data_IF_772940484167
#
_entry.id   IF_772940484167
#
_cell.length_a   1.000
_cell.length_b   1.000
_cell.length_c   1.000
_cell.angle_alpha   90.00
_cell.angle_beta   90.00
_cell.angle_gamma   90.00
#
_symmetry.space_group_name_H-M   'P 1'
#
loop_
_entity.id
_entity.type
_entity.pdbx_description
1 polymer ?
#
# COMPACT_ATOMS: atom_id res chain seq x y z
N UNK A 1 12.45 13.16 -5.48
CA UNK A 1 12.49 11.55 -6.05
C UNK A 1 12.34 10.97 -4.31
N UNK A 2 11.28 9.80 -4.58
CA UNK A 2 10.74 9.17 -3.87
C UNK A 2 12.07 8.39 -2.99
N UNK A 3 13.13 8.28 -3.24
CA UNK A 3 14.11 7.80 -2.36
C UNK A 3 13.90 8.03 -1.34
N UNK A 4 13.09 9.19 -0.91
CA UNK A 4 13.32 9.49 0.39
C UNK A 4 12.10 9.03 1.18
N UNK A 5 11.13 8.30 1.05
CA UNK A 5 10.16 7.44 2.04
C UNK A 5 11.16 6.65 2.64
N UNK A 6 11.06 6.84 4.04
CA UNK A 6 11.88 6.03 4.77
C UNK A 6 10.66 5.33 5.89
N UNK A 7 10.28 4.38 6.57
CA UNK A 7 9.29 4.36 7.87
C UNK A 7 10.66 3.55 9.29
N UNK A 8 10.29 3.40 9.78
CA UNK A 8 10.65 3.12 11.03
C UNK A 8 11.94 1.79 11.00
N UNK A 9 12.73 1.65 11.58
CA UNK A 9 13.84 0.87 11.33
C UNK A 9 13.37 -0.63 11.38
N UNK A 10 12.18 -0.69 12.43
CA UNK A 10 11.89 -1.90 13.12
C UNK A 10 10.53 -2.29 12.06
N UNK A 11 10.12 -1.58 11.32
CA UNK A 11 8.66 -1.43 10.73
C UNK A 11 8.68 -2.83 10.66
N UNK A 12 7.48 -3.62 10.08
CA UNK A 12 7.50 -4.89 9.82
C UNK A 12 7.64 -5.07 7.74
N UNK A 13 7.66 -4.34 7.38
CA UNK A 13 8.14 -4.06 5.93
C UNK A 13 9.99 -4.30 6.12
N UNK A 14 10.78 -4.63 6.42
CA UNK A 14 11.98 -4.99 6.98
C UNK A 14 12.46 -6.24 7.71
N UNK A 15 11.75 -6.80 8.19
CA UNK A 15 11.76 -7.93 8.70
C UNK A 15 12.03 -9.08 7.97
N UNK A 16 13.40 -9.55 8.24
CA UNK A 16 13.85 -10.59 7.98
C UNK A 16 13.00 -11.64 7.83
N UNK A 17 12.08 -12.35 7.34
CA UNK A 17 11.45 -13.66 7.24
C UNK A 17 12.36 -15.51 6.51
N UNK A 18 13.61 -15.02 6.40
CA UNK A 18 14.30 -16.19 5.86
C UNK A 18 14.30 -17.12 6.89
N UNK A 19 14.06 -17.34 8.15
CA UNK A 19 14.94 -17.93 8.96
C UNK A 19 13.27 -18.26 9.81
N UNK A 20 11.64 -17.63 9.61
CA UNK A 20 10.34 -17.91 9.98
C UNK A 20 10.13 -18.85 9.91
N UNK A 21 9.46 -19.76 10.38
CA UNK A 21 8.59 -20.98 10.51
C UNK A 21 7.53 -20.88 10.04
N UNK A 22 6.96 -21.71 8.68
CA UNK A 22 6.06 -21.73 7.89
C UNK A 22 4.96 -22.16 9.08
N UNK A 23 4.13 -21.33 8.69
CA UNK A 23 2.50 -21.48 8.96
C UNK A 23 1.79 -22.72 9.04
N UNK A 24 1.50 -23.22 9.72
CA UNK A 24 0.47 -25.00 9.80
C UNK A 24 -0.29 -24.50 8.28
N UNK A 25 -0.87 -23.33 7.91
CA UNK A 25 -1.95 -23.21 7.14
C UNK A 25 -1.29 -22.80 5.54
N UNK A 26 0.11 -22.69 5.58
CA UNK A 26 1.23 -22.45 4.35
C UNK A 26 0.88 -22.96 3.43
N UNK A 27 1.02 -24.46 2.84
CA UNK A 27 0.21 -25.17 2.16
C UNK A 27 -0.97 -25.21 1.21
N UNK A 28 -2.64 -24.59 2.03
CA UNK A 28 -3.70 -24.56 1.50
C UNK A 28 -3.79 -23.40 1.43
N UNK A 29 -2.97 -22.40 2.03
CA UNK A 29 -2.96 -20.79 1.47
C UNK A 29 -2.52 -20.13 0.10
N UNK A 30 -1.27 -20.94 -0.38
CA UNK A 30 -0.27 -21.13 -1.56
C UNK A 30 -1.46 -22.12 -2.76
N UNK A 31 -1.90 -23.17 -2.00
CA UNK A 31 -3.07 -23.93 -3.22
C UNK A 31 -4.15 -22.71 -3.08
N UNK A 32 -4.68 -22.44 -2.42
CA UNK A 32 -6.01 -21.09 -2.63
C UNK A 32 -5.60 -20.10 -3.57
N UNK A 33 -4.56 -19.61 -3.16
CA UNK A 33 -4.15 -18.20 -3.99
C UNK A 33 -3.43 -18.79 -5.49
N UNK A 34 -2.92 -19.94 -5.74
CA UNK A 34 -2.94 -20.79 -7.34
C UNK A 34 -4.66 -20.43 -7.38
N UNK A 35 -5.04 -21.12 -7.09
CA UNK A 35 -6.80 -21.55 -7.82
C UNK A 35 -7.18 -20.16 -7.87
N UNK A 36 -7.35 -19.37 -7.63
CA UNK A 36 -8.03 -17.97 -7.26
C UNK A 36 -7.20 -17.09 -8.54
N UNK A 37 -5.79 -17.39 -8.57
CA UNK A 37 -5.16 -16.21 -8.82
C UNK A 37 -5.23 -15.93 -10.41
N UNK A 38 -6.22 -16.85 -10.97
CA UNK A 38 -6.45 -16.31 -12.54
C UNK A 38 -5.57 -16.93 -13.37
N UNK A 39 -5.83 -16.87 -14.40
CA UNK A 39 -4.95 -17.32 -15.61
C UNK A 39 -3.59 -16.08 -16.01
N UNK A 40 -3.35 -14.83 -15.24
CA UNK A 40 -2.78 -14.08 -15.25
C UNK A 40 -1.54 -14.49 -14.39
N UNK A 41 -0.43 -14.17 -15.00
CA UNK A 41 0.98 -13.50 -14.09
C UNK A 41 0.84 -12.40 -13.28
N UNK A 42 1.30 -12.79 -12.46
CA UNK A 42 1.50 -11.46 -10.71
C UNK A 42 1.87 -10.54 -11.72
N UNK A 43 1.37 -9.31 -11.78
CA UNK A 43 1.92 -8.21 -12.38
C UNK A 43 1.66 -6.98 -11.58
N UNK A 44 3.37 -6.68 -11.87
CA UNK A 44 3.57 -5.04 -11.30
C UNK A 44 2.41 -3.90 -11.55
N UNK A 45 1.68 -3.44 -10.83
CA UNK A 45 1.17 -2.50 -11.53
C UNK A 45 1.36 -1.02 -11.00
N UNK A 46 1.54 -0.39 -12.38
CA UNK A 46 2.38 0.59 -12.61
C UNK A 46 1.74 1.61 -13.33
N UNK A 47 0.12 2.04 -13.34
CA UNK A 47 -0.30 2.34 -14.12
C UNK A 47 -1.89 2.40 -13.58
N UNK A 48 -2.74 1.73 -13.80
CA UNK A 48 -3.88 1.41 -13.58
C UNK A 48 -4.49 1.80 -12.39
N UNK A 49 -3.61 1.14 -11.66
CA UNK A 49 -4.60 1.05 -10.09
C UNK A 49 -3.50 1.43 -8.90
N UNK A 50 -2.04 1.75 -9.44
CA UNK A 50 -1.11 2.35 -8.52
C UNK A 50 -1.42 4.09 -8.36
N UNK A 51 -1.12 4.36 -6.94
CA UNK A 51 -1.50 5.95 -6.64
C UNK A 51 -0.19 6.62 -6.94
N UNK A 52 -0.70 7.81 -7.54
CA UNK A 52 0.88 8.48 -7.81
C UNK A 52 1.37 8.70 -6.46
N UNK A 53 2.03 8.85 -5.80
CA UNK A 53 2.82 9.41 -4.80
C UNK A 53 3.68 10.63 -4.98
N UNK A 54 3.13 12.09 -4.07
CA UNK A 54 3.92 13.27 -4.40
C UNK A 54 4.23 13.73 -3.41
N UNK A 55 5.62 14.09 -3.30
CA UNK A 55 6.02 14.51 -2.73
C UNK A 55 6.43 16.11 -2.49
N UNK A 56 6.13 16.46 -1.60
CA UNK A 56 5.72 17.83 -1.49
C UNK A 56 6.69 18.83 -0.67
N UNK A 57 7.00 19.82 -0.58
CA UNK A 57 7.89 21.13 0.48
C UNK A 57 6.38 21.29 1.76
N UNK A 58 7.45 21.66 2.45
CA UNK A 58 6.70 22.18 3.66
C UNK A 58 5.86 23.44 3.39
N UNK A 59 6.29 24.14 2.84
CA UNK A 59 5.69 25.53 2.16
C UNK A 59 4.48 25.56 1.83
N UNK A 60 3.81 24.48 0.82
CA UNK A 60 3.12 23.82 -0.02
C UNK A 60 2.10 24.75 0.46
N UNK A 61 1.42 25.14 -0.41
CA UNK A 61 -0.15 25.39 0.66
C UNK A 61 -0.97 25.02 1.03
N UNK A 62 -1.96 24.61 1.96
CA UNK A 62 -2.24 23.38 2.47
C UNK A 62 -4.12 24.16 2.18
N UNK A 63 -4.50 23.12 2.06
CA UNK A 63 -6.28 23.08 1.56
C UNK A 63 -6.80 22.19 2.35
N UNK A 64 -8.18 22.42 3.09
CA UNK A 64 -9.32 21.50 3.20
C UNK A 64 -9.46 20.24 2.25
N UNK A 65 -9.61 18.79 2.23
CA UNK A 65 -10.23 18.34 1.04
C UNK A 65 -11.26 17.56 2.25
N UNK A 66 -12.54 17.76 1.56
CA UNK A 66 -13.91 17.49 1.95
C UNK A 66 -13.77 15.96 2.29
N UNK A 67 -15.09 15.64 2.50
CA UNK A 67 -15.61 14.27 3.08
C UNK A 67 -17.06 13.94 2.95
N UNK A 68 -17.34 13.56 1.22
CA UNK A 68 -19.03 13.38 1.03
C UNK A 68 -19.72 12.90 2.19
N UNK A 69 -20.71 13.32 2.76
CA UNK A 69 -21.95 12.73 3.67
C UNK A 69 -22.44 11.22 3.37
N UNK A 70 -22.16 11.16 2.18
CA UNK A 70 -22.21 9.94 1.56
C UNK A 70 -21.67 8.59 1.71
N UNK A 71 -20.33 9.08 2.05
CA UNK A 71 -19.37 8.31 1.97
C UNK A 71 -19.61 6.98 3.40
N UNK A 72 -19.83 5.99 2.52
CA UNK A 72 -20.22 4.74 3.66
C UNK A 72 -18.24 3.95 3.70
N UNK A 73 -17.64 4.59 3.66
CA UNK A 73 -16.12 3.83 4.03
C UNK A 73 -15.83 4.73 5.27
N UNK A 74 -15.68 4.22 7.00
CA UNK A 74 -15.11 5.11 7.91
C UNK A 74 -15.88 5.77 8.57
N UNK A 75 -15.66 6.63 9.26
CA UNK A 75 -16.71 7.69 10.24
C UNK A 75 -16.04 9.20 9.11
N UNK A 76 -16.81 9.64 8.75
CA UNK A 76 -17.32 11.39 8.13
C UNK A 76 -16.10 12.07 9.02
N UNK A 77 -16.40 12.10 10.51
CA UNK A 77 -15.90 13.18 11.46
C UNK A 77 -14.30 12.76 11.22
N UNK A 78 -13.80 11.60 11.39
CA UNK A 78 -12.65 10.97 11.44
C UNK A 78 -11.83 11.56 10.26
N UNK A 79 -12.64 11.36 9.09
CA UNK A 79 -12.06 12.24 7.74
C UNK A 79 -11.78 13.55 8.27
N UNK A 80 -12.22 13.77 8.10
CA UNK A 80 -12.87 15.55 8.25
C UNK A 80 -11.63 15.87 8.87
N UNK A 81 -11.42 15.33 10.01
CA UNK A 81 -10.45 16.15 11.27
C UNK A 81 -8.91 15.55 10.07
N UNK A 82 -8.60 14.52 10.00
CA UNK A 82 -7.66 13.91 9.45
C UNK A 82 -7.19 14.88 7.81
N UNK A 83 -8.13 14.98 7.11
CA UNK A 83 -7.65 15.61 5.69
C UNK A 83 -7.87 17.62 6.45
N UNK A 84 -8.19 17.84 6.73
CA UNK A 84 -8.09 19.39 7.24
C UNK A 84 -6.56 19.60 6.95
N UNK A 85 -6.25 20.89 6.24
CA UNK A 85 -4.92 21.39 6.56
C UNK A 85 -3.96 20.24 5.71
N UNK A 86 -4.39 19.75 4.12
CA UNK A 86 -3.50 19.26 3.36
C UNK A 86 -2.59 19.73 2.31
N UNK A 87 -1.49 19.62 2.24
CA UNK A 87 -0.51 20.37 1.48
C UNK A 87 -0.63 20.10 -0.38
N UNK A 88 -1.58 20.01 -0.22
CA UNK A 88 -1.99 20.18 -2.13
C UNK A 88 -1.40 21.18 -2.94
N UNK A 89 -0.12 21.29 -4.20
CA UNK A 89 0.26 21.71 -5.17
C UNK A 89 -0.94 22.21 -5.81
N UNK A 90 -1.18 23.45 -6.13
CA UNK A 90 -1.65 24.16 -7.27
C UNK A 90 -2.51 23.25 -7.98
N UNK A 91 -0.61 23.05 -8.91
CA UNK A 91 -0.74 22.11 -10.39
C UNK A 91 -1.05 20.66 -10.37
N UNK A 92 -1.46 20.14 -8.98
CA UNK A 92 -1.81 18.59 -9.11
C UNK A 92 -3.25 18.52 -9.25
N UNK A 93 -3.11 17.82 -10.81
CA UNK A 93 -4.27 17.40 -11.46
C UNK A 93 -5.03 16.05 -10.53
N UNK A 94 -6.41 15.78 -10.90
CA UNK A 94 -6.98 14.62 -10.19
C UNK A 94 -6.55 13.66 -10.51
N UNK A 95 -6.32 12.91 -9.42
CA UNK A 95 -6.04 11.28 -10.08
C UNK A 95 -6.88 10.49 -10.97
N UNK A 96 -6.08 9.78 -12.00
CA UNK A 96 -6.68 9.47 -13.14
C UNK A 96 -6.69 7.96 -13.47
N UNK A 97 -6.31 7.01 -11.95
CA UNK A 97 -6.02 5.87 -11.66
C UNK A 97 -7.90 5.22 -11.69
N UNK A 98 -7.90 4.18 -11.42
CA UNK A 98 -9.28 3.55 -11.37
C UNK A 98 -9.93 3.52 -10.44
N UNK A 99 -8.95 3.88 -9.43
CA UNK A 99 -9.84 4.50 -7.79
C UNK A 99 -9.47 5.75 -7.36
N UNK A 100 -9.09 6.38 -8.04
CA UNK A 100 -8.48 7.57 -7.81
C UNK A 100 -7.91 8.23 -6.47
N UNK A 101 -7.38 7.09 -6.77
CA UNK A 101 -6.31 7.31 -5.06
C UNK A 101 -5.02 8.38 -5.61
N UNK A 102 -4.10 8.81 -4.57
CA UNK A 102 -3.06 9.52 -4.60
C UNK A 102 -2.52 9.29 -2.99
N UNK A 103 -1.25 9.62 -2.85
CA UNK A 103 -0.38 9.57 -1.67
C UNK A 103 0.42 10.90 -1.52
N UNK A 104 0.27 11.79 -0.97
CA UNK A 104 1.04 13.42 -0.30
C UNK A 104 1.54 12.66 0.65
N UNK A 105 3.34 13.20 0.65
CA UNK A 105 3.88 13.44 1.53
C UNK A 105 5.05 14.32 1.66
N UNK A 106 5.15 15.05 2.86
CA UNK A 106 5.61 16.33 3.11
C UNK A 106 6.43 15.82 4.16
N UNK A 107 8.39 15.34 3.60
CA UNK A 107 9.37 15.46 4.80
C UNK A 107 9.71 16.25 5.68
N UNK A 108 9.64 17.07 4.95
CA UNK A 108 9.64 18.26 5.94
C UNK A 108 9.32 18.25 7.39
N UNK A 109 7.61 17.91 7.54
CA UNK A 109 6.66 17.85 8.43
C UNK A 109 6.13 16.22 8.85
N UNK A 110 6.74 15.45 8.31
CA UNK A 110 7.25 14.15 8.74
C UNK A 110 5.81 13.47 8.82
N UNK A 111 4.72 14.23 7.44
CA UNK A 111 3.28 13.78 6.88
C UNK A 111 3.10 13.29 6.37
N UNK A 112 2.06 12.22 6.14
CA UNK A 112 1.93 11.59 4.87
C UNK A 112 0.23 11.33 4.89
N UNK A 113 -0.29 11.53 3.66
CA UNK A 113 -1.68 11.09 3.60
C UNK A 113 -1.92 10.44 2.40
N UNK A 114 -3.12 9.64 2.52
CA UNK A 114 -3.53 8.59 1.47
C UNK A 114 -5.22 8.41 0.90
N UNK A 115 -5.09 8.76 -0.40
CA UNK A 115 -6.38 8.92 -0.48
C UNK A 115 -7.33 8.41 -1.11
N UNK A 116 -8.66 7.44 -1.18
CA UNK A 116 -8.97 6.73 -2.40
C UNK A 116 -10.59 7.72 -2.42
N UNK A 117 -10.92 7.88 -3.87
CA UNK A 117 -11.87 8.51 -4.70
C UNK A 117 -11.40 10.18 -4.53
N UNK A 118 -10.46 10.51 -4.60
CA UNK A 118 -9.78 11.95 -4.57
C UNK A 118 -10.37 12.39 -5.81
N UNK A 119 -11.37 13.54 -5.83
CA UNK A 119 -11.53 14.51 -6.64
C UNK A 119 -10.93 15.88 -6.54
N UNK A 120 -11.61 16.66 -7.89
CA UNK A 120 -10.81 17.91 -7.91
C UNK A 120 -12.20 18.53 -8.54
N UNK A 121 -13.05 19.36 -8.35
CA UNK A 121 -13.83 20.78 -8.74
C UNK A 121 -13.72 21.98 -8.54
N UNK A 122 -12.71 22.67 -9.70
CA UNK A 122 -12.51 23.89 -9.49
C UNK A 122 -11.21 23.68 -8.72
N UNK A 123 -11.41 24.28 -7.55
CA UNK A 123 -10.55 24.63 -6.67
C UNK A 123 -10.65 23.85 -5.43
N UNK A 124 -11.56 23.36 -5.16
CA UNK A 124 -11.94 22.17 -4.16
C UNK A 124 -11.36 20.84 -4.65
N UNK A 125 -11.42 20.18 -3.41
CA UNK A 125 -10.71 19.37 -3.33
C UNK A 125 -11.87 18.23 -2.08
N UNK A 126 -12.20 16.68 -2.87
CA UNK A 126 -13.28 15.59 -2.12
C UNK A 126 -12.55 14.38 -1.87
N UNK A 127 -12.70 14.04 -1.35
CA UNK A 127 -12.21 12.05 -0.97
C UNK A 127 -13.03 11.54 -0.42
N UNK A 128 -13.46 9.82 -0.15
CA UNK A 128 -14.39 8.91 -0.21
C UNK A 128 -13.30 8.41 1.34
N UNK A 129 -12.33 8.49 0.94
CA UNK A 129 -11.88 7.62 2.10
C UNK A 129 -10.34 7.99 1.90
N UNK A 130 -9.37 7.46 3.33
CA UNK A 130 -8.25 7.47 3.15
C UNK A 130 -7.53 7.91 4.60
N UNK A 131 -6.44 7.97 4.75
CA UNK A 131 -6.39 8.46 5.67
C UNK A 131 -4.49 9.57 6.03
N UNK A 132 -4.35 9.82 7.39
CA UNK A 132 -3.06 10.52 7.63
C UNK A 132 -2.17 9.88 9.08
N UNK A 133 -0.83 9.59 8.09
CA UNK A 133 0.52 9.34 9.42
C UNK A 133 1.28 10.62 9.75
N UNK A 134 1.19 10.86 10.52
CA UNK A 134 1.91 11.80 11.36
C UNK A 134 3.47 11.31 11.73
N UNK A 135 4.07 11.60 11.57
CA UNK A 135 5.90 10.85 11.95
C UNK A 135 6.15 9.88 11.28
N UNK A 136 5.60 9.62 10.27
CA UNK A 136 5.56 8.45 9.28
C UNK A 136 7.23 8.00 8.76
N UNK A 137 8.25 8.98 9.20
CA UNK A 137 9.59 8.35 9.28
C UNK A 137 9.56 6.99 10.64
N UNK A 138 9.04 7.57 11.47
CA UNK A 138 9.61 6.89 12.81
C UNK A 138 8.17 5.68 13.03
N UNK A 139 7.29 5.92 12.10
CA UNK A 139 5.84 5.11 12.35
C UNK A 139 6.08 3.49 11.48
N UNK A 140 5.38 2.46 12.29
CA UNK A 140 5.36 1.12 11.11
C UNK A 140 4.50 0.85 9.77
N UNK A 141 3.96 2.48 9.46
CA UNK A 141 3.59 1.97 8.13
C UNK A 141 2.28 2.12 8.48
N UNK A 142 1.36 2.11 9.51
CA UNK A 142 0.38 1.07 9.66
C UNK A 142 -0.55 2.59 9.97
N UNK A 143 -2.09 2.57 9.50
CA UNK A 143 -2.75 3.56 10.09
C UNK A 143 -3.81 3.43 11.36
N UNK A 144 -3.92 4.76 11.98
CA UNK A 144 -5.05 4.49 12.95
C UNK A 144 -6.09 3.69 12.57
N UNK A 145 -7.00 3.11 13.36
CA UNK A 145 -8.41 2.60 12.85
C UNK A 145 -9.24 3.25 12.50
N UNK A 146 -9.89 2.91 11.41
CA UNK A 146 -10.66 3.49 10.81
C UNK A 146 -9.95 4.18 9.32
N UNK A 147 -8.82 4.60 9.23
CA UNK A 147 -7.86 5.40 8.48
C UNK A 147 -7.34 4.08 8.11
N UNK A 148 -6.51 5.14 6.22
CA UNK A 148 -6.17 4.43 5.31
C UNK A 148 -7.06 4.06 4.54
N UNK A 149 -6.44 3.84 2.94
CA UNK A 149 -7.45 3.47 1.80
C UNK A 149 -7.02 1.75 1.79
N UNK A 150 -6.13 0.90 2.02
CA UNK A 150 -6.12 -0.51 1.76
C UNK A 150 -7.11 -0.87 2.48
N UNK A 151 -7.30 -2.55 2.13
CA UNK A 151 -8.60 -3.37 2.89
C UNK A 151 -7.66 -3.72 4.27
N UNK A 152 -6.39 -3.38 4.23
CA UNK A 152 -5.80 -4.61 5.51
C UNK A 152 -5.38 -2.84 6.50
N UNK A 153 -5.42 -1.62 6.32
CA UNK A 153 -5.33 -0.78 6.82
C UNK A 153 -3.66 -0.59 6.93
N UNK A 154 -2.92 -0.78 6.20
CA UNK A 154 -1.39 -0.87 6.00
C UNK A 154 -1.21 0.35 4.97
N UNK A 155 -0.21 1.35 5.26
CA UNK A 155 0.08 2.70 4.77
C UNK A 155 0.27 1.49 3.20
N UNK A 156 -0.47 2.35 2.09
CA UNK A 156 0.41 1.63 0.34
C UNK A 156 1.16 2.38 0.03
N UNK A 157 2.08 3.37 0.60
CA UNK A 157 3.34 3.79 0.39
C UNK A 157 4.41 2.98 0.76
N UNK A 158 3.83 2.11 1.70
CA UNK A 158 5.63 1.27 2.32
C UNK A 158 5.59 0.07 1.40
N UNK A 159 4.63 -0.90 1.45
CA UNK A 159 5.07 -1.63 -0.25
C UNK A 159 5.49 -1.40 -1.42
N UNK A 160 5.70 0.24 -1.34
CA UNK A 160 5.68 0.40 -3.24
C UNK A 160 7.04 0.15 -3.69
N UNK A 161 7.37 -0.81 -4.81
CA UNK A 161 8.46 -0.72 -5.25
C UNK A 161 9.00 0.92 -5.95
N UNK A 162 10.47 1.21 -5.47
CA UNK A 162 11.08 2.71 -5.93
C UNK A 162 11.43 2.66 -7.21
N UNK A 163 11.34 3.82 -7.63
CA UNK A 163 12.42 4.07 -8.90
C UNK A 163 13.64 3.19 -9.10
N UNK A 164 14.42 4.07 -8.05
CA UNK A 164 15.69 3.42 -8.31
C UNK A 164 15.92 2.44 -7.88
N UNK A 165 15.29 1.41 -6.66
CA UNK A 165 14.74 -0.08 -6.43
C UNK A 165 14.92 -0.90 -7.93
N UNK A 166 13.44 -0.12 -8.81
CA UNK A 166 13.30 -0.60 -10.20
C UNK A 166 14.75 -0.70 -11.01
N UNK A 167 15.12 0.13 -11.04
CA UNK A 167 16.38 0.20 -12.42
C UNK A 167 17.67 -0.45 -11.36
N UNK A 168 17.76 -0.35 -10.24
CA UNK A 168 19.05 -1.15 -9.56
C UNK A 168 18.22 -3.16 -10.09
N UNK A 169 17.57 -3.44 -9.68
CA UNK A 169 17.19 -4.70 -10.31
C UNK A 169 16.74 -4.87 -11.64
N UNK A 170 17.06 -3.73 -12.41
CA UNK A 170 16.69 -3.91 -13.94
C UNK A 170 18.48 -4.02 -14.57
N UNK A 171 19.44 -3.38 -13.63
CA UNK A 171 20.66 -3.69 -13.66
C UNK A 171 21.30 -5.13 -13.32
N UNK A 172 20.88 -6.02 -12.75
CA UNK A 172 21.22 -7.37 -12.15
C UNK A 172 21.19 -7.41 -10.70
N UNK A 173 20.73 -6.35 -9.75
CA UNK A 173 20.69 -5.87 -8.68
C UNK A 173 19.73 -7.31 -7.93
N UNK A 174 19.96 -8.58 -7.37
CA UNK A 174 19.16 -9.24 -7.11
C UNK A 174 18.55 -8.76 -5.90
N UNK A 175 18.92 -8.21 -5.01
CA UNK A 175 19.11 -7.65 -3.70
C UNK A 175 18.59 -6.02 -3.98
N UNK A 176 18.08 -5.56 -4.25
CA UNK A 176 17.56 -4.29 -5.25
C UNK A 176 16.59 -3.80 -3.88
N UNK A 177 15.27 -4.64 -4.17
CA UNK A 177 14.55 -4.46 -2.76
C UNK A 177 14.28 -4.59 -1.58
N UNK A 178 14.85 -3.81 -0.71
CA UNK A 178 15.29 -4.22 0.84
C UNK A 178 14.13 -4.19 1.31
N UNK A 179 12.70 -4.54 1.55
CA UNK A 179 11.21 -4.56 2.06
C UNK A 179 10.50 -5.62 1.59
N UNK A 180 9.43 -5.53 2.35
CA UNK A 180 8.45 -6.52 1.90
C UNK A 180 7.54 -5.96 0.90
N UNK A 181 7.16 -6.45 -0.40
CA UNK A 181 6.43 -5.37 -1.34
C UNK A 181 4.44 -6.05 -1.27
N UNK A 182 3.82 -5.15 -1.16
CA UNK A 182 2.06 -5.31 -1.72
C UNK A 182 1.50 -6.30 -2.35
N UNK A 183 0.81 -7.41 -2.19
CA UNK A 183 0.12 -8.23 -2.99
C UNK A 183 -1.43 -8.06 -2.91
N UNK A 184 -1.72 -7.28 -4.07
CA UNK A 184 -3.26 -7.14 -4.01
C UNK A 184 -3.60 -8.57 -4.39
N UNK A 185 -4.96 -8.39 -3.78
CA UNK A 185 -5.83 -9.83 -4.14
C UNK A 185 -7.41 -9.31 -4.12
N UNK A 186 -8.10 -9.95 -4.73
CA UNK A 186 -9.34 -9.65 -5.21
C UNK A 186 -10.16 -9.36 -3.50
N UNK A 187 -10.92 -8.79 -3.08
CA UNK A 187 -11.73 -8.86 -2.07
C UNK A 187 -12.24 -10.30 -1.77
N UNK A 188 -12.85 -10.59 -2.97
CA UNK A 188 -13.25 -12.23 -2.72
C UNK A 188 -12.81 -13.27 -2.31
N UNK A 189 -11.36 -12.91 -2.72
CA UNK A 189 -10.31 -14.45 -2.62
C UNK A 189 -9.47 -13.86 -1.19
N UNK A 190 -9.50 -12.90 -0.38
CA UNK A 190 -9.22 -12.81 0.92
C UNK A 190 -10.50 -12.63 1.54
N UNK A 191 -9.57 -13.52 3.04
CA UNK A 191 -10.26 -13.85 3.91
C UNK A 191 -10.97 -12.42 4.69
N UNK A 192 -12.29 -12.62 5.10
CA UNK A 192 -12.55 -11.63 6.27
C UNK A 192 -12.23 -11.91 7.79
N UNK A 193 -11.04 -12.53 8.06
CA UNK A 193 -10.21 -12.36 9.11
C UNK A 193 -8.92 -11.81 8.69
N UNK A 194 -8.10 -10.94 9.70
CA UNK A 194 -6.86 -10.48 9.30
C UNK A 194 -6.25 -11.03 10.50
N UNK A 195 -4.86 -10.77 10.44
CA UNK A 195 -3.67 -11.09 11.26
C UNK A 195 -2.57 -9.63 11.23
N UNK A 196 -1.75 -9.97 12.52
CA UNK A 196 -0.98 -8.67 12.33
C UNK A 196 0.03 -8.48 11.11
N UNK A 197 0.03 -7.48 10.71
CA UNK A 197 0.33 -6.33 11.28
C UNK A 197 -0.96 -5.61 10.40
N UNK A 198 -1.70 -6.21 10.03
CA UNK A 198 -3.09 -5.02 9.13
C UNK A 198 -4.20 -5.81 10.38
N UNK A 199 -4.56 -4.46 10.44
CA UNK A 199 -5.88 -3.91 11.45
C UNK A 199 -7.62 -3.77 10.77
N UNK A 200 -7.08 -4.41 10.02
CA UNK A 200 -8.83 -4.83 9.50
C UNK A 200 -8.54 -6.25 7.97
N UNK A 201 -9.40 -6.17 7.54
CA UNK A 201 -9.90 -6.87 6.40
C UNK A 201 -11.08 -6.38 5.46
N UNK A 202 -11.06 -6.34 4.44
CA UNK A 202 -12.26 -6.17 3.60
C UNK A 202 -12.56 -7.35 2.19
N UNK A 203 -11.94 -8.25 2.98
CA UNK A 203 -11.88 -9.71 2.69
C UNK A 203 -13.59 -10.15 2.95
N UNK A 204 -14.27 -11.02 2.19
CA UNK A 204 -15.23 -11.87 2.01
C UNK A 204 -15.16 -13.35 1.93
N UNK A 205 -13.93 -13.83 1.87
CA UNK A 205 -14.10 -15.46 1.78
C UNK A 205 -14.01 -15.89 2.82
N UNK A 206 -14.99 -16.60 2.74
CA UNK A 206 -14.69 -17.89 4.46
C UNK A 206 -13.90 -18.47 4.40
N UNK A 207 -13.55 -18.76 3.30
CA UNK A 207 -12.96 -20.31 3.33
C UNK A 207 -11.65 -20.12 3.93
N UNK A 208 -11.32 -21.35 4.71
CA UNK A 208 -9.86 -21.24 5.47
C UNK A 208 -8.54 -21.68 4.75
N UNK A 209 -8.57 -21.61 3.64
CA UNK A 209 -7.37 -21.38 2.69
C UNK A 209 -7.15 -20.10 1.98
N UNK A 210 -8.35 -19.11 2.43
CA UNK A 210 -7.81 -18.14 1.94
C UNK A 210 -7.11 -16.78 2.57
N UNK A 211 -5.92 -16.57 2.16
CA UNK A 211 -5.49 -15.45 2.80
C UNK A 211 -6.00 -14.21 3.85
N UNK A 212 -5.36 -14.18 5.12
CA UNK A 212 -5.66 -13.26 5.63
C UNK A 212 -4.99 -11.93 5.19
N UNK A 213 -5.44 -10.84 5.72
CA UNK A 213 -4.99 -9.55 5.37
C UNK A 213 -3.96 -9.00 6.53
N UNK A 214 -2.65 -9.12 6.37
CA UNK A 214 -1.45 -8.98 7.00
C UNK A 214 -0.68 -10.02 6.91
N UNK A 215 -1.32 -11.34 6.14
CA UNK A 215 -0.11 -12.37 6.02
C UNK A 215 0.78 -12.44 5.14
N UNK A 216 1.73 -12.69 5.28
CA UNK A 216 3.05 -12.51 4.58
C UNK A 216 3.85 -14.05 4.10
N UNK A 217 3.68 -13.61 2.64
CA UNK A 217 4.17 -14.35 1.60
C UNK A 217 5.41 -14.64 1.48
N UNK A 218 6.62 -15.40 1.45
CA UNK A 218 7.65 -15.48 0.49
C UNK A 218 7.94 -16.71 -0.02
N UNK A 219 8.82 -16.77 -1.30
CA UNK A 219 9.50 -17.57 -1.95
C UNK A 219 9.80 -19.18 -1.47
N UNK A 220 9.91 -20.15 -1.37
CA UNK A 220 10.73 -20.64 -0.95
C UNK A 220 12.03 -20.75 -1.37
N UNK A 221 13.11 -21.26 -0.47
CA UNK A 221 14.60 -21.01 -0.78
C UNK A 221 15.15 -21.94 -2.31
N UNK A 222 14.27 -22.97 -2.16
CA UNK A 222 14.48 -24.02 -3.62
C UNK A 222 13.75 -23.43 -5.04
N UNK A 223 12.93 -22.14 -5.04
CA UNK A 223 12.09 -21.82 -6.07
C UNK A 223 12.95 -21.22 -7.16
N UNK A 224 13.11 -22.06 -8.26
CA UNK A 224 13.64 -21.80 -9.26
C UNK A 224 12.97 -20.42 -9.89
N UNK A 225 14.23 -19.17 -10.14
CA UNK A 225 14.10 -17.80 -10.81
C UNK A 225 14.92 -17.60 -11.96
N UNK A 226 15.13 -19.02 -12.55
CA UNK A 226 16.16 -18.58 -13.68
C UNK A 226 15.44 -18.17 -15.03
N UNK A 227 13.85 -18.60 -15.13
CA UNK A 227 13.02 -17.84 -16.27
C UNK A 227 12.38 -16.04 -15.95
N UNK A 228 12.47 -15.89 -14.81
CA UNK A 228 12.35 -14.65 -14.26
C UNK A 228 13.31 -13.61 -14.94
N UNK A 229 12.66 -12.31 -15.13
CA UNK A 229 12.91 -11.14 -15.43
C UNK A 229 14.06 -10.54 -13.90
N UNK A 230 15.50 -9.70 -14.96
CA UNK A 230 15.73 -9.13 -13.60
C UNK A 230 15.15 -8.81 -12.07
N UNK A 231 14.16 -7.48 -12.52
CA UNK A 231 13.14 -7.49 -11.59
C UNK A 231 12.68 -8.66 -11.28
N UNK A 232 12.10 -9.53 -11.49
CA UNK A 232 11.23 -10.42 -10.96
C UNK A 232 12.13 -11.39 -9.97
N UNK A 233 13.52 -11.50 -10.32
CA UNK A 233 14.58 -11.87 -9.09
C UNK A 233 14.48 -11.26 -8.35
N UNK A 234 14.14 -9.87 -8.30
CA UNK A 234 14.59 -8.96 -6.99
C UNK A 234 13.75 -9.18 -5.98
N UNK A 235 12.38 -9.17 -6.96
CA UNK A 235 11.06 -9.60 -6.09
C UNK A 235 10.64 -10.81 -5.41
N UNK A 236 11.41 -11.89 -6.28
CA UNK A 236 11.94 -13.32 -5.07
C UNK A 236 12.88 -13.52 -4.34
#
# INVERSE_FOLDING_TARGET
>A
DAASIKWASNAVWYSDLTSAPLAKASTAVAAYVKAHAGTGAVRLDCYADAAPIWMVPGSTPRVNVTVPATSTRGSVALLTNVFASVPIPASMPAPANTFQTAVIVCPETSEMWEFLGLTKTGSTWAAAWGGKISGYPTSGGVHAAGLGYTGSGLAWAAPAVKVSEAKDAAAGNVNAIGHAIGLNLNYDTANTAYTWPATRSDGTSSDAGAPKMGQRIRLKANADLSGCTPIGKAIG
#
